data_IF_544998964891
#
_entry.id   IF_544998964891
#
_cell.length_a   1.000
_cell.length_b   1.000
_cell.length_c   1.000
_cell.angle_alpha   90.00
_cell.angle_beta   90.00
_cell.angle_gamma   90.00
#
_symmetry.space_group_name_H-M   'P 1'
#
loop_
_entity.id
_entity.type
_entity.pdbx_description
1 polymer ?
#
# COMPACT_ATOMS: atom_id res chain seq x y z
N UNK A 1 -27.69 -15.55 -1.80
CA UNK A 1 -26.94 -16.20 -1.70
C UNK A 1 -25.40 -15.52 -1.14
N UNK A 2 -25.42 -15.12 0.09
CA UNK A 2 -24.12 -13.99 1.09
C UNK A 2 -23.15 -15.19 1.16
N UNK A 3 -21.94 -14.83 -0.07
CA UNK A 3 -21.27 -15.71 0.35
C UNK A 3 -20.52 -15.13 1.63
N UNK A 4 -20.39 -15.87 2.78
CA UNK A 4 -19.55 -15.28 4.01
C UNK A 4 -18.41 -15.21 3.79
N UNK A 5 -18.11 -14.55 3.41
CA UNK A 5 -16.66 -13.73 2.95
C UNK A 5 -15.51 -13.15 4.58
N UNK A 6 -14.60 -13.19 5.01
CA UNK A 6 -13.84 -12.75 5.84
C UNK A 6 -14.46 -11.05 5.62
N UNK A 7 -14.74 -10.71 6.84
CA UNK A 7 -15.53 -9.16 7.10
C UNK A 7 -14.06 -8.15 6.87
N UNK A 8 -14.45 -7.46 5.92
CA UNK A 8 -12.99 -6.22 5.42
C UNK A 8 -12.33 -5.89 6.81
N UNK A 9 -12.81 -5.48 7.81
CA UNK A 9 -12.07 -5.07 8.89
C UNK A 9 -11.17 -6.54 9.44
N UNK A 10 -11.76 -7.72 9.28
CA UNK A 10 -10.70 -8.96 9.44
C UNK A 10 -9.41 -9.08 8.32
N UNK A 11 -10.39 -8.72 7.20
CA UNK A 11 -9.19 -8.82 5.84
C UNK A 11 -8.04 -7.85 6.14
N UNK A 12 -8.32 -6.51 6.83
CA UNK A 12 -7.42 -5.56 6.69
C UNK A 12 -6.70 -5.69 8.38
N UNK A 13 -7.22 -6.15 9.06
CA UNK A 13 -6.20 -6.75 9.97
C UNK A 13 -5.41 -7.69 10.11
N UNK A 14 -5.68 -8.58 9.32
CA UNK A 14 -5.05 -10.02 8.66
C UNK A 14 -3.73 -9.71 7.77
N UNK A 15 -4.30 -8.83 6.13
CA UNK A 15 -2.93 -7.94 5.95
C UNK A 15 -2.07 -7.09 6.66
N UNK A 16 -2.08 -6.06 6.99
CA UNK A 16 -1.74 -4.91 8.74
C UNK A 16 -0.79 -6.27 9.16
N UNK A 17 -1.39 -6.97 10.03
CA UNK A 17 -0.48 -8.08 10.79
C UNK A 17 0.75 -8.56 10.31
N UNK A 18 0.21 -9.45 9.00
CA UNK A 18 1.02 -10.38 8.73
C UNK A 18 2.58 -9.28 7.63
N UNK A 19 1.71 -8.42 6.92
CA UNK A 19 3.11 -7.09 6.27
C UNK A 19 3.62 -6.49 7.42
N UNK A 20 3.38 -6.10 8.43
CA UNK A 20 3.97 -5.65 9.92
C UNK A 20 5.48 -6.23 10.71
N UNK A 21 4.31 -7.94 10.11
CA UNK A 21 5.82 -9.15 10.30
C UNK A 21 6.78 -8.88 9.27
N UNK A 22 6.59 -9.09 8.18
CA UNK A 22 6.93 -9.56 6.89
C UNK A 22 8.41 -8.25 6.92
N UNK A 23 7.91 -6.88 7.19
CA UNK A 23 8.74 -5.77 7.35
C UNK A 23 9.94 -6.17 8.58
N UNK A 24 8.66 -6.47 9.64
CA UNK A 24 9.94 -6.71 10.82
C UNK A 24 11.42 -8.23 11.34
N UNK A 25 11.12 -8.99 10.11
CA UNK A 25 12.12 -9.90 9.94
C UNK A 25 13.49 -9.11 9.33
N UNK A 26 13.98 -8.10 8.86
CA UNK A 26 14.90 -7.35 8.78
C UNK A 26 15.62 -7.46 10.08
N UNK A 27 15.33 -7.39 11.14
CA UNK A 27 15.72 -6.89 12.50
C UNK A 27 15.60 -8.25 13.42
N UNK A 28 15.83 -9.36 13.04
CA UNK A 28 16.09 -10.60 13.32
C UNK A 28 17.63 -10.79 14.39
N UNK A 29 18.47 -10.00 14.39
CA UNK A 29 19.73 -10.58 15.77
C UNK A 29 19.19 -10.35 16.88
N UNK A 30 18.31 -9.98 17.41
CA UNK A 30 17.82 -10.55 18.87
C UNK A 30 16.48 -10.29 19.16
N UNK A 31 15.64 -11.00 19.61
CA UNK A 31 14.14 -10.99 19.61
C UNK A 31 13.49 -9.69 20.32
N UNK A 32 14.54 -8.43 20.84
CA UNK A 32 14.22 -6.91 21.40
C UNK A 32 14.71 -6.34 20.04
N UNK A 33 15.36 -6.30 19.27
CA UNK A 33 15.59 -5.44 17.61
C UNK A 33 14.07 -6.41 16.80
N UNK A 34 13.87 -7.10 17.13
CA UNK A 34 12.80 -7.66 16.36
C UNK A 34 11.24 -7.34 16.93
N UNK A 35 10.76 -7.08 18.20
CA UNK A 35 9.95 -6.87 18.70
C UNK A 35 9.23 -5.41 18.75
N UNK A 36 10.95 -4.76 18.59
CA UNK A 36 10.69 -2.93 18.32
C UNK A 36 10.55 -3.08 17.43
N UNK A 37 11.17 -3.24 16.27
CA UNK A 37 10.82 -3.46 14.49
C UNK A 37 9.89 -3.61 14.23
N UNK A 38 9.22 -4.62 14.96
CA UNK A 38 7.61 -5.10 14.94
C UNK A 38 6.48 -3.79 15.51
N UNK A 39 6.91 -3.39 16.73
CA UNK A 39 6.08 -2.12 16.78
C UNK A 39 6.13 -1.23 15.69
N UNK A 40 7.09 -0.40 15.55
CA UNK A 40 7.55 0.23 14.44
C UNK A 40 6.77 0.35 13.18
N UNK A 41 7.22 -1.38 12.69
CA UNK A 41 6.28 -1.51 11.36
C UNK A 41 4.70 -1.65 11.53
N UNK A 42 4.03 -1.82 12.95
CA UNK A 42 2.70 -2.25 12.93
C UNK A 42 2.62 -0.51 12.91
N UNK A 43 3.09 0.33 13.65
CA UNK A 43 2.51 1.30 13.16
C UNK A 43 2.59 2.13 12.09
N UNK A 44 3.96 1.76 11.51
CA UNK A 44 4.04 2.54 9.91
C UNK A 44 2.97 1.91 9.04
N UNK A 45 3.06 0.41 8.68
CA UNK A 45 2.19 -0.08 7.85
C UNK A 45 0.66 0.10 7.96
N UNK A 46 0.31 0.27 9.43
CA UNK A 46 -0.83 0.62 10.04
C UNK A 46 -1.40 1.93 9.68
N UNK A 47 -0.73 3.15 9.97
CA UNK A 47 -0.66 4.40 9.04
C UNK A 47 -1.35 4.29 7.28
N UNK A 48 -0.10 3.56 7.25
CA UNK A 48 0.00 4.08 5.66
C UNK A 48 -1.22 3.58 4.96
N UNK A 49 -1.95 2.08 5.07
CA UNK A 49 -2.54 1.13 4.59
C UNK A 49 -4.17 1.64 5.02
N UNK A 50 -4.37 2.36 6.28
CA UNK A 50 -5.53 2.75 6.79
C UNK A 50 -5.82 4.35 6.08
N UNK A 51 -4.55 4.53 5.99
CA UNK A 51 -4.89 6.18 4.84
C UNK A 51 -5.03 5.62 3.72
N UNK A 52 -4.20 4.48 2.84
CA UNK A 52 -4.53 4.16 1.58
C UNK A 52 -5.71 3.73 1.35
N UNK A 53 -6.46 3.06 1.90
CA UNK A 53 -8.09 2.43 1.54
C UNK A 53 -9.12 3.76 2.23
N UNK A 54 -8.57 4.15 3.04
CA UNK A 54 -9.75 5.23 3.27
C UNK A 54 -9.31 6.78 1.90
N UNK A 55 -8.72 6.63 1.23
CA UNK A 55 -8.11 7.75 0.49
C UNK A 55 -9.12 7.41 -0.46
N UNK A 56 -8.59 6.09 -0.85
CA UNK A 56 -9.23 5.20 -2.33
C UNK A 56 -11.21 5.18 -2.26
N UNK A 57 -11.71 5.02 -0.66
CA UNK A 57 -12.84 5.22 -0.28
C UNK A 57 -13.75 6.59 -0.34
N UNK A 58 -12.84 7.75 -0.37
CA UNK A 58 -13.25 9.25 -0.26
C UNK A 58 -13.29 9.76 -1.73
N UNK A 59 -12.09 9.38 -2.11
CA UNK A 59 -12.44 9.76 -4.10
C UNK A 59 -13.16 8.73 -4.53
N UNK A 60 -13.66 7.06 -4.41
CA UNK A 60 -14.73 6.91 -4.48
C UNK A 60 -16.02 6.99 -4.79
N UNK A 61 -16.36 7.65 -3.29
CA UNK A 61 -17.66 8.31 -2.89
C UNK A 61 -18.00 9.53 -3.78
N UNK A 62 -16.68 10.02 -3.87
CA UNK A 62 -17.33 11.81 -4.69
C UNK A 62 -17.18 11.40 -5.99
N UNK A 63 -17.17 10.11 -6.58
CA UNK A 63 -16.93 10.10 -8.29
C UNK A 63 -18.26 9.07 -8.40
N UNK A 64 -19.17 9.07 -7.31
CA UNK A 64 -20.19 8.16 -7.21
C UNK A 64 -19.98 6.76 -7.46
N UNK A 65 -18.90 6.28 -7.39
CA UNK A 65 -18.35 4.92 -6.89
C UNK A 65 -18.27 4.15 -5.26
N UNK A 66 -18.24 3.47 -5.17
CA UNK A 66 -18.00 2.18 -4.15
C UNK A 66 -16.44 1.33 -4.28
N UNK A 67 -15.92 2.17 -3.07
CA UNK A 67 -14.66 0.67 -3.03
C UNK A 67 -14.39 -0.10 -1.93
N UNK A 68 -14.19 -1.29 -1.73
CA UNK A 68 -14.03 -2.35 -0.63
C UNK A 68 -12.64 -3.11 -0.84
N UNK A 69 -12.31 -3.03 0.34
CA UNK A 69 -10.79 -3.61 0.23
C UNK A 69 -11.32 -4.86 0.50
N UNK A 70 -10.58 -6.24 -0.59
CA UNK A 70 -10.72 -7.31 -0.11
C UNK A 70 -9.27 -7.88 -0.39
N UNK A 71 -8.98 -8.67 0.79
CA UNK A 71 -7.99 -10.14 0.57
C UNK A 71 -7.55 -10.71 -0.14
N UNK A 72 -6.32 -10.45 -0.63
CA UNK A 72 -5.45 -11.51 -2.08
C UNK A 72 -4.98 -12.57 -0.67
N UNK A 73 -5.64 -13.84 -0.79
CA UNK A 73 -4.73 -15.10 0.04
C UNK A 73 -3.50 -15.02 -0.29
N UNK A 74 -3.29 -15.08 -1.79
CA UNK A 74 -2.09 -15.70 -2.49
C UNK A 74 -1.27 -14.75 -2.49
N UNK A 75 -1.77 -13.70 -2.55
CA UNK A 75 -0.62 -12.69 -2.05
C UNK A 75 0.03 -12.04 -0.60
N UNK A 76 -0.83 -12.26 -0.21
CA UNK A 76 -0.57 -12.59 1.73
C UNK A 76 0.34 -13.41 1.93
N UNK A 77 0.51 -14.84 1.38
CA UNK A 77 1.22 -16.18 1.54
C UNK A 77 2.60 -15.73 0.79
N UNK A 78 2.35 -15.08 -0.45
CA UNK A 78 3.70 -14.77 -1.30
C UNK A 78 4.19 -13.82 -0.52
N UNK A 79 3.86 -12.95 0.27
CA UNK A 79 4.65 -12.01 0.67
C UNK A 79 5.23 -12.46 2.19
N UNK A 80 4.26 -13.21 2.48
CA UNK A 80 5.33 -14.34 3.64
C UNK A 80 6.18 -15.13 3.19
N UNK A 81 5.90 -15.50 2.73
CA UNK A 81 7.49 -16.47 1.46
C UNK A 81 8.36 -15.71 1.40
N UNK A 82 7.92 -15.11 0.54
CA UNK A 82 9.56 -14.42 0.10
C UNK A 82 9.76 -13.27 1.21
N UNK A 83 9.38 -12.83 1.97
CA UNK A 83 9.75 -12.32 3.46
C UNK A 83 10.87 -13.01 3.92
N UNK A 84 10.62 -14.36 4.50
CA UNK A 84 11.22 -15.64 5.42
C UNK A 84 11.94 -15.93 4.15
N UNK A 85 12.06 -15.95 2.88
CA UNK A 85 13.08 -16.25 2.46
C UNK A 85 14.47 -15.48 2.01
N UNK A 86 13.75 -13.93 1.98
CA UNK A 86 14.83 -12.76 2.46
C UNK A 86 14.99 -12.08 3.24
N UNK A 87 14.47 -13.02 4.27
CA UNK A 87 14.77 -12.65 5.81
C UNK A 87 14.27 -10.75 6.10
N UNK A 88 13.26 -10.28 4.77
CA UNK A 88 12.49 -9.14 5.20
C UNK A 88 12.93 -8.22 4.39
N UNK A 89 14.14 -8.76 3.51
CA UNK A 89 15.08 -7.38 2.69
C UNK A 89 14.00 -7.14 1.31
N UNK A 90 12.99 -8.26 1.21
CA UNK A 90 11.79 -8.24 -0.15
C UNK A 90 10.86 -8.50 0.80
N UNK A 91 10.29 -7.77 0.50
CA UNK A 91 8.59 -8.18 0.82
C UNK A 91 7.46 -7.89 -0.03
N UNK A 92 6.49 -8.81 -1.00
CA UNK A 92 5.55 -8.55 -1.42
C UNK A 92 4.52 -7.90 -0.95
N UNK A 93 4.65 -6.79 -0.85
CA UNK A 93 3.74 -5.38 -0.05
C UNK A 93 1.84 -5.75 -1.15
N UNK A 94 1.55 -6.86 -1.53
CA UNK A 94 0.02 -6.98 -2.01
C UNK A 94 -0.84 -7.91 -1.40
N UNK A 95 -0.97 -7.35 -0.20
CA UNK A 95 -2.21 -8.24 0.54
C UNK A 95 -3.70 -8.69 0.09
N UNK A 96 -3.57 -7.46 -0.61
CA UNK A 96 -5.22 -7.34 -1.00
C UNK A 96 -5.29 -6.60 -2.69
N UNK A 97 -6.55 -6.03 -2.96
CA UNK A 97 -6.81 -4.99 -3.72
C UNK A 97 -8.31 -3.89 -3.57
N UNK A 98 -8.49 -2.74 -3.77
CA UNK A 98 -9.61 -2.56 -3.95
C UNK A 98 -10.37 -2.98 -4.78
N UNK A 99 -11.63 -3.04 -4.94
CA UNK A 99 -12.80 -3.33 -6.20
C UNK A 99 -13.94 -2.29 -6.16
N UNK A 100 -13.99 -1.49 -6.89
CA UNK A 100 -14.00 -0.10 -7.25
C UNK A 100 -15.36 -1.07 -8.57
N UNK A 101 -16.81 -0.60 -7.37
CA UNK A 101 -17.97 -0.67 -7.63
C UNK A 101 -18.82 0.39 -7.89
N UNK A 102 -18.69 0.52 -9.49
CA UNK A 102 -20.05 2.38 -9.97
C UNK A 102 -21.61 2.29 -9.43
N UNK A 103 -21.65 3.19 -8.45
CA UNK A 103 -22.75 2.66 -7.21
C UNK A 103 -24.09 3.81 -8.54
N UNK A 104 -23.44 5.00 -9.20
CA UNK A 104 -24.45 5.65 -10.40
C UNK A 104 -23.05 5.64 -11.39
N UNK A 105 -23.50 5.62 -12.45
CA UNK A 105 -22.93 5.55 -14.16
C UNK A 105 -22.40 4.32 -14.54
N UNK A 106 -23.00 3.42 -14.51
CA UNK A 106 -22.47 2.69 -15.47
C UNK A 106 -23.31 2.35 -16.88
N UNK A 107 -24.71 3.29 -16.72
CA UNK A 107 -25.08 3.12 -18.22
C UNK A 107 -25.20 4.67 -18.82
N UNK A 108 -24.57 5.66 -17.91
CA UNK A 108 -24.86 7.09 -18.60
C UNK A 108 -23.21 7.50 -18.80
N UNK A 109 -22.05 6.97 -18.69
CA UNK A 109 -21.13 7.77 -18.73
C UNK A 109 -20.32 6.79 -20.12
N UNK A 110 -19.44 7.70 -20.58
CA UNK A 110 -18.75 7.44 -21.87
C UNK A 110 -17.17 6.02 -21.50
N UNK A 111 -17.06 5.15 -21.78
CA UNK A 111 -16.17 4.03 -21.28
C UNK A 111 -14.75 4.67 -20.70
N UNK A 112 -14.38 5.98 -21.55
CA UNK A 112 -13.36 7.03 -21.60
C UNK A 112 -13.42 7.51 -20.05
N UNK A 113 -14.60 7.67 -19.63
CA UNK A 113 -14.65 8.48 -18.36
C UNK A 113 -14.81 7.62 -17.03
N UNK A 114 -15.64 6.14 -17.99
CA UNK A 114 -15.25 4.87 -16.41
C UNK A 114 -13.80 4.76 -16.34
N UNK A 115 -12.83 4.62 -17.25
CA UNK A 115 -11.56 3.98 -16.78
C UNK A 115 -10.77 5.36 -16.54
N UNK A 116 -11.53 6.27 -16.62
CA UNK A 116 -10.68 7.41 -15.73
C UNK A 116 -11.32 7.21 -14.27
N UNK A 117 -12.16 7.62 -13.77
CA UNK A 117 -12.56 7.51 -12.73
C UNK A 117 -12.08 6.25 -11.70
N UNK A 118 -11.69 4.92 -12.51
CA UNK A 118 -11.38 3.94 -11.83
C UNK A 118 -9.62 4.10 -11.82
N UNK A 119 -9.21 4.44 -13.07
CA UNK A 119 -7.81 5.10 -12.88
C UNK A 119 -7.37 6.07 -11.71
N UNK A 120 -7.92 7.42 -11.33
CA UNK A 120 -8.34 8.26 -10.73
C UNK A 120 -8.12 7.39 -8.98
N UNK A 121 -8.87 6.91 -8.75
CA UNK A 121 -9.26 6.05 -7.32
C UNK A 121 -8.23 5.11 -7.29
N UNK A 122 -7.64 4.52 -7.95
CA UNK A 122 -6.59 3.50 -7.96
C UNK A 122 -5.52 4.41 -7.54
N UNK A 123 -5.25 5.76 -8.17
CA UNK A 123 -3.80 6.17 -8.36
C UNK A 123 -4.03 7.17 -6.54
N UNK A 124 -5.11 7.13 -5.74
CA UNK A 124 -5.18 7.67 -4.79
C UNK A 124 -4.42 7.30 -3.84
N UNK A 125 -4.62 5.78 -3.62
CA UNK A 125 -4.27 5.06 -2.15
C UNK A 125 -2.59 5.09 -2.31
N UNK A 126 -1.82 4.68 -3.52
CA UNK A 126 0.05 4.76 -3.92
C UNK A 126 -0.17 6.59 -3.62
N UNK A 127 -0.30 6.93 -4.20
CA UNK A 127 -0.14 8.71 -4.02
C UNK A 127 0.48 8.94 -2.09
N UNK A 128 -0.80 8.44 -1.47
CA UNK A 128 -1.30 8.28 -0.33
C UNK A 128 -0.20 8.40 0.86
N UNK A 129 0.57 6.78 0.21
CA UNK A 129 1.24 5.90 0.97
C UNK A 129 3.12 7.41 0.29
N UNK A 130 3.06 7.28 -0.64
CA UNK A 130 3.99 7.70 -0.97
C UNK A 130 4.18 9.71 -0.44
N UNK A 131 3.18 10.20 -0.23
CA UNK A 131 2.92 11.42 0.73
C UNK A 131 3.62 11.24 2.14
N UNK A 132 3.21 10.19 2.96
CA UNK A 132 3.24 9.50 3.94
C UNK A 132 4.98 8.99 3.81
N UNK A 133 5.28 8.28 2.82
CA UNK A 133 6.82 8.58 2.95
C UNK A 133 7.64 9.75 2.83
N UNK A 134 7.03 10.65 2.57
CA UNK A 134 7.98 11.77 2.23
C UNK A 134 7.56 12.44 3.41
N UNK A 135 6.56 12.17 4.45
CA UNK A 135 6.67 13.17 5.43
C UNK A 135 7.87 12.45 6.37
N UNK A 136 7.60 11.39 6.81
CA UNK A 136 8.67 10.32 7.12
C UNK A 136 10.27 10.88 6.78
N UNK A 137 10.36 11.00 5.42
CA UNK A 137 11.91 11.84 4.64
C UNK A 137 12.00 12.71 5.58
N UNK A 138 11.09 14.18 5.59
CA UNK A 138 11.51 15.33 5.87
C UNK A 138 11.21 15.23 7.63
N UNK A 139 10.85 14.44 8.09
CA UNK A 139 10.69 14.36 9.88
C UNK A 139 12.02 13.82 10.06
N UNK A 140 12.39 13.12 9.23
CA UNK A 140 14.03 12.18 10.17
C UNK A 140 15.17 13.27 9.67
N UNK A 141 15.22 14.58 9.40
CA UNK A 141 15.89 15.55 9.30
C UNK A 141 15.97 16.49 10.65
N UNK A 142 15.08 16.52 11.55
CA UNK A 142 14.70 17.12 12.76
C UNK A 142 15.95 16.31 14.01
N UNK A 143 16.19 15.31 13.34
CA UNK A 143 18.02 13.99 14.15
C UNK A 143 17.53 14.63 15.34
N UNK A 144 16.63 13.65 15.78
CA UNK A 144 16.09 13.01 17.29
C UNK A 144 16.83 11.90 17.15
N UNK A 145 17.21 11.04 18.98
CA UNK A 145 17.62 10.32 19.01
C UNK A 145 17.43 8.82 18.32
N UNK A 146 18.37 8.15 18.36
CA UNK A 146 17.86 6.51 17.43
C UNK A 146 16.91 5.99 17.13
N UNK A 147 15.83 5.68 18.62
CA UNK A 147 14.69 5.26 17.97
C UNK A 147 13.68 5.75 17.41
N UNK A 148 13.78 7.49 17.03
CA UNK A 148 12.95 8.42 15.99
C UNK A 148 13.62 8.21 15.06
N UNK A 149 15.21 8.37 14.84
CA UNK A 149 15.60 8.30 13.52
C UNK A 149 15.03 6.62 12.47
N UNK A 150 14.97 5.39 13.72
CA UNK A 150 14.43 4.03 13.37
C UNK A 150 13.34 4.44 12.97
N UNK A 151 12.64 5.11 13.15
CA UNK A 151 10.88 5.25 13.00
C UNK A 151 10.77 5.91 11.50
N UNK A 152 11.33 7.09 11.58
CA UNK A 152 11.49 7.95 10.41
C UNK A 152 11.50 6.58 9.15
N UNK A 153 13.20 5.68 9.25
CA UNK A 153 13.59 5.25 8.22
C UNK A 153 12.30 4.22 7.97
N UNK A 154 12.08 3.35 8.91
CA UNK A 154 10.96 2.79 8.47
C UNK A 154 9.69 3.07 8.37
N UNK A 155 9.05 3.91 8.50
CA UNK A 155 8.24 4.72 8.09
C UNK A 155 8.52 5.31 6.57
N UNK A 156 9.47 5.92 6.34
CA UNK A 156 9.90 6.02 4.80
C UNK A 156 10.03 4.64 4.09
N UNK A 157 10.62 3.90 4.54
CA UNK A 157 10.69 2.85 3.21
C UNK A 157 9.65 1.84 3.22
N UNK A 158 9.12 1.57 4.17
CA UNK A 158 7.08 0.78 4.38
C UNK A 158 6.61 1.50 3.52
N UNK A 159 6.16 2.91 3.25
CA UNK A 159 5.18 3.59 3.18
C UNK A 159 5.70 3.76 0.84
N UNK A 160 7.25 3.89 1.40
CA UNK A 160 7.38 4.29 -0.53
C UNK A 160 7.48 2.23 -1.23
N UNK A 161 7.38 1.38 -0.47
CA UNK A 161 7.63 -0.09 -0.84
C UNK A 161 5.90 0.08 -0.84
N UNK A 162 5.12 0.36 -0.02
CA UNK A 162 3.92 0.19 -0.55
C UNK A 162 3.15 0.81 -1.48
N UNK A 163 3.53 2.39 -1.59
CA UNK A 163 3.39 2.52 -2.80
C UNK A 163 4.05 2.19 -4.30
N UNK A 164 5.29 1.53 -4.49
CA UNK A 164 5.80 1.16 -5.64
C UNK A 164 5.21 -0.05 -5.79
N UNK A 165 4.85 -1.25 -4.68
CA UNK A 165 3.77 -2.51 -4.89
C UNK A 165 2.43 -2.57 -5.66
N UNK A 166 1.82 -1.50 -4.58
CA UNK A 166 0.90 -1.34 -5.41
C UNK A 166 1.18 -0.92 -6.85
N UNK A 167 1.70 -0.09 -7.80
CA UNK A 167 1.78 0.49 -8.58
C UNK A 167 2.10 -0.54 -9.52
N UNK A 168 2.60 -1.74 -9.48
CA UNK A 168 2.65 -2.85 -10.21
C UNK A 168 1.82 -3.05 -11.47
N UNK A 169 1.83 -3.36 -12.47
CA UNK A 169 0.62 -3.70 -13.68
C UNK A 169 0.11 -4.84 -13.40
N UNK A 170 -0.25 -5.53 -12.16
CA UNK A 170 -0.71 -7.04 -12.33
C UNK A 170 -1.96 -7.00 -11.57
N UNK A 171 -2.87 -7.19 -12.05
CA UNK A 171 -4.24 -7.49 -11.20
C UNK A 171 -3.98 -8.51 -10.17
N UNK A 172 -4.79 -8.21 -9.11
CA UNK A 172 -6.02 -7.03 -8.89
C UNK A 172 -5.20 -5.41 -8.66
N UNK A 173 -4.09 -5.17 -8.66
CA UNK A 173 -3.22 -4.10 -7.79
C UNK A 173 -3.66 -3.04 -8.45
N UNK A 174 -3.38 -1.68 -8.08
CA UNK A 174 -4.08 -0.53 -8.38
C UNK A 174 -3.26 -0.17 -9.39
N UNK A 175 -2.04 -0.49 -9.82
CA UNK A 175 -1.12 0.31 -10.83
C UNK A 175 -1.85 -0.37 -12.12
N UNK A 176 -1.93 -1.64 -12.41
CA UNK A 176 -2.88 -2.55 -13.71
C UNK A 176 -4.36 -2.07 -13.94
N UNK A 177 -5.27 -0.83 -13.20
CA UNK A 177 -6.11 0.04 -13.09
C UNK A 177 -5.65 1.48 -13.84
N UNK A 178 -4.38 1.76 -13.03
CA UNK A 178 -4.34 3.43 -13.52
C UNK A 178 -3.58 3.29 -14.98
N UNK A 179 -2.45 2.17 -15.32
CA UNK A 179 -2.23 2.07 -16.75
C UNK A 179 -3.12 1.75 -17.56
N UNK A 180 -4.41 1.11 -17.22
CA UNK A 180 -5.50 1.10 -18.49
C UNK A 180 -6.24 2.60 -18.67
N UNK A 181 -5.84 3.21 -17.83
CA UNK A 181 -6.28 4.31 -17.56
C UNK A 181 -5.79 5.47 -18.42
N UNK A 182 -4.37 5.57 -18.11
CA UNK A 182 -2.81 6.16 -18.77
C UNK A 182 -1.72 5.28 -18.86
N UNK A 183 -1.17 4.87 -19.84
CA UNK A 183 0.21 4.85 -19.34
C UNK A 183 1.47 5.69 -19.16
N UNK A 184 1.19 7.22 -19.43
CA UNK A 184 1.88 8.22 -19.16
C UNK A 184 1.72 8.54 -17.42
N UNK A 185 0.52 8.46 -16.70
CA UNK A 185 0.99 8.40 -15.95
C UNK A 185 1.23 7.33 -15.16
N UNK A 186 1.03 6.07 -15.41
CA UNK A 186 1.58 4.98 -14.80
C UNK A 186 2.88 5.08 -14.60
N UNK A 187 3.73 5.47 -15.88
CA UNK A 187 4.95 5.24 -15.83
C UNK A 187 5.79 6.03 -15.10
N UNK A 188 5.04 7.49 -15.36
CA UNK A 188 5.46 8.40 -14.77
C UNK A 188 5.82 8.60 -13.29
N UNK A 189 4.24 8.23 -12.56
CA UNK A 189 4.45 7.67 -10.88
C UNK A 189 5.21 6.75 -10.76
N UNK A 190 5.36 5.56 -11.44
CA UNK A 190 5.97 4.17 -10.77
C UNK A 190 7.64 4.66 -10.95
N UNK A 191 7.98 5.62 -11.65
CA UNK A 191 9.63 6.05 -11.89
C UNK A 191 9.77 6.89 -10.60
N UNK A 192 9.29 7.85 -10.30
CA UNK A 192 9.40 8.80 -9.24
C UNK A 192 9.32 7.44 -8.38
N UNK A 193 8.30 6.92 -7.88
CA UNK A 193 8.12 5.85 -6.20
C UNK A 193 9.30 5.14 -6.60
N UNK A 194 10.22 4.93 -7.95
CA UNK A 194 10.85 3.92 -7.69
C UNK A 194 12.57 4.93 -7.73
N UNK A 195 12.48 5.86 -8.56
CA UNK A 195 13.60 6.46 -7.80
C UNK A 195 13.41 6.81 -6.40
N UNK A 196 12.79 7.57 -5.65
CA UNK A 196 12.38 7.70 -4.25
C UNK A 196 12.90 6.32 -3.32
N UNK A 197 12.51 5.37 -3.89
CA UNK A 197 12.92 3.86 -3.03
C UNK A 197 15.00 3.99 -2.96
N UNK A 198 15.76 4.43 -3.95
CA UNK A 198 16.74 4.89 -3.80
C UNK A 198 17.50 5.98 -3.58
N UNK A 199 17.02 6.94 -2.72
CA UNK A 199 17.46 8.23 -2.36
C UNK A 199 17.92 7.62 -1.32
N UNK A 200 19.34 8.29 -1.02
CA UNK A 200 20.29 7.82 0.20
C UNK A 200 19.30 8.28 1.56
N UNK A 201 19.24 7.51 2.47
CA UNK A 201 19.16 7.62 3.43
C UNK A 201 19.58 7.20 4.40
#
# INVERSE_FOLDING_TARGET
MLREGVSELLSLLLAWAVLSFCFALRWTYDLWSFLLAFAISSLTVGLGFVLHELSHREVANRLGCKAEFRLWPTGLVFALALALLTHGDVVFAAPGAVHIHPLVLASVFDEKEVRKSFGVISLIGPLTNYALAIAFLALSFLGFGSLYAMTCYIGFSVNVWLALFNMLPIPPLDGSKVLNWSKVIWVSVFAIFLVTMFLPY
#
